data_IF_867491935878
#
_entry.id   IF_867491935878
#
_cell.length_a   1.000
_cell.length_b   1.000
_cell.length_c   1.000
_cell.angle_alpha   90.00
_cell.angle_beta   90.00
_cell.angle_gamma   90.00
#
_symmetry.space_group_name_H-M   'P 1'
#
loop_
_entity.id
_entity.type
_entity.pdbx_description
1 polymer ?
#
# COMPACT_ATOMS: atom_id res chain seq x y z
N UNK A 1 -5.45 -6.23 -1.01
CA UNK A 1 -5.90 -6.82 -1.78
C UNK A 1 -5.97 -8.56 -1.34
N UNK A 2 -7.17 -9.31 -1.61
CA UNK A 2 -7.45 -10.73 -1.13
C UNK A 2 -7.26 -11.56 -2.32
N UNK A 3 -7.09 -13.01 -1.92
CA UNK A 3 -7.07 -14.27 -2.84
C UNK A 3 -8.30 -14.54 -2.67
N UNK A 4 -8.77 -14.38 -3.95
CA UNK A 4 -10.54 -15.39 -4.65
C UNK A 4 -10.40 -16.99 -3.94
N UNK A 5 -9.53 -17.37 -3.13
CA UNK A 5 -9.80 -18.81 -2.82
C UNK A 5 -9.40 -18.88 -1.29
N UNK A 6 -8.57 -18.08 -0.93
CA UNK A 6 -7.97 -17.67 0.75
C UNK A 6 -9.34 -16.60 1.18
N UNK A 7 -10.15 -15.31 0.49
CA UNK A 7 -10.52 -14.61 1.75
C UNK A 7 -9.50 -13.88 2.30
N UNK A 8 -10.51 -13.67 2.94
CA UNK A 8 -9.88 -12.62 4.60
C UNK A 8 -8.36 -13.07 5.57
N UNK A 9 -7.36 -13.15 4.99
CA UNK A 9 -6.39 -13.87 6.09
C UNK A 9 -5.48 -12.75 6.94
N UNK A 10 -5.10 -13.67 8.02
CA UNK A 10 -4.87 -12.90 9.58
C UNK A 10 -4.25 -11.36 9.69
N UNK A 11 -3.29 -11.66 8.05
CA UNK A 11 -2.78 -10.53 7.68
C UNK A 11 -3.36 -9.33 7.48
N UNK A 12 -4.34 -9.76 6.52
CA UNK A 12 -4.92 -8.63 5.98
C UNK A 12 -6.04 -7.90 7.03
N UNK A 13 -6.17 -8.68 8.01
CA UNK A 13 -7.19 -8.12 9.30
C UNK A 13 -6.41 -7.51 10.02
N UNK A 14 -4.70 -7.30 10.29
CA UNK A 14 -3.86 -6.45 10.98
C UNK A 14 -3.63 -5.79 10.24
N UNK A 15 -3.67 -5.55 8.77
CA UNK A 15 -3.41 -3.65 7.77
C UNK A 15 -4.56 -3.59 7.90
N UNK A 16 -5.65 -3.82 7.87
CA UNK A 16 -7.24 -3.18 7.97
C UNK A 16 -7.36 -2.43 9.24
N UNK A 17 -6.88 -3.09 10.24
CA UNK A 17 -7.41 -2.56 11.97
C UNK A 17 -5.98 -1.24 11.65
N UNK A 18 -4.79 -1.36 11.63
CA UNK A 18 -3.93 0.03 10.79
C UNK A 18 -4.64 1.05 10.60
N UNK A 19 -5.13 0.76 8.85
CA UNK A 19 -6.37 1.54 8.10
C UNK A 19 -7.00 2.56 8.85
N UNK A 20 -8.12 1.64 9.54
CA UNK A 20 -9.20 2.24 10.09
C UNK A 20 -8.83 3.03 11.47
N UNK A 21 -7.89 2.83 11.90
CA UNK A 21 -6.97 3.64 12.99
C UNK A 21 -6.71 4.77 12.64
N UNK A 22 -6.30 4.85 11.42
CA UNK A 22 -6.21 5.85 11.10
C UNK A 22 -6.47 7.33 9.87
N UNK A 23 -8.18 6.70 9.66
CA UNK A 23 -9.39 6.86 8.42
C UNK A 23 -8.58 6.87 7.18
N UNK A 24 -7.73 6.00 6.78
CA UNK A 24 -7.39 5.77 5.57
C UNK A 24 -7.89 4.83 4.71
N UNK A 25 -8.82 5.63 3.59
CA UNK A 25 -9.81 4.70 2.64
C UNK A 25 -9.42 3.64 2.12
N UNK A 26 -9.85 2.61 1.70
CA UNK A 26 -9.24 0.98 1.22
C UNK A 26 -10.21 0.76 0.03
N UNK A 27 -9.59 0.60 -0.77
CA UNK A 27 -10.11 0.06 -2.22
C UNK A 27 -9.67 -1.39 -2.14
N UNK A 28 -10.91 -2.15 -2.51
CA UNK A 28 -10.50 -3.64 -2.02
C UNK A 28 -10.44 -4.51 -3.58
N UNK A 29 -8.98 -4.95 -4.03
CA UNK A 29 -9.33 -5.99 -5.04
C UNK A 29 -9.30 -7.12 -5.00
N UNK A 30 -10.16 -7.90 -5.53
CA UNK A 30 -10.45 -9.44 -5.17
C UNK A 30 -9.24 -9.99 -6.67
N UNK A 31 -8.13 -10.87 -5.98
CA UNK A 31 -7.31 -10.89 -7.13
C UNK A 31 -7.32 -12.40 -7.58
N UNK A 32 -6.81 -12.87 -8.96
CA UNK A 32 -6.37 -14.33 -9.01
C UNK A 32 -7.66 -15.07 -9.81
N UNK A 33 -8.65 -14.64 -10.41
CA UNK A 33 -9.69 -14.91 -11.01
C UNK A 33 -8.95 -16.64 -12.04
N UNK A 34 -7.84 -15.83 -12.28
CA UNK A 34 -7.01 -16.77 -13.51
C UNK A 34 -7.32 -18.71 -12.76
N UNK A 35 -7.80 -18.64 -11.48
CA UNK A 35 -7.55 -19.84 -10.99
C UNK A 35 -9.42 -19.72 -10.40
N UNK A 36 -10.04 -21.01 -9.57
CA UNK A 36 -10.85 -21.42 -9.11
C UNK A 36 -10.25 -21.13 -7.55
N UNK A 37 -12.00 -20.04 -7.27
CA UNK A 37 -11.83 -19.40 -6.53
C UNK A 37 -13.21 -19.89 -5.19
N UNK A 38 -13.61 -18.83 -4.12
CA UNK A 38 -14.77 -19.15 -3.52
C UNK A 38 -15.61 -17.76 -4.27
N UNK A 39 -17.05 -18.27 -4.14
CA UNK A 39 -18.25 -17.79 -4.73
C UNK A 39 -18.25 -15.45 -4.39
N UNK A 40 -17.75 -15.10 -5.44
CA UNK A 40 -17.82 -13.71 -5.31
C UNK A 40 -18.86 -13.45 -4.34
N UNK A 41 -20.19 -13.57 -3.73
CA UNK A 41 -21.08 -13.27 -2.96
C UNK A 41 -20.37 -13.93 -1.61
N UNK A 42 -19.78 -14.52 -1.32
CA UNK A 42 -19.38 -15.51 -0.17
C UNK A 42 -17.98 -14.42 0.46
N UNK A 43 -17.20 -14.24 -1.01
CA UNK A 43 -16.29 -12.88 -0.54
C UNK A 43 -16.73 -11.45 -0.18
N UNK A 44 -17.33 -10.96 -0.92
CA UNK A 44 -18.13 -9.76 -0.31
C UNK A 44 -18.68 -9.98 1.21
N UNK A 45 -19.35 -11.28 1.57
CA UNK A 45 -20.09 -11.31 2.49
C UNK A 45 -19.11 -10.90 3.98
N UNK A 46 -17.74 -11.88 3.16
CA UNK A 46 -16.61 -12.24 4.52
C UNK A 46 -15.87 -10.76 4.60
N UNK A 47 -15.84 -10.11 3.39
CA UNK A 47 -15.49 -8.94 4.16
C UNK A 47 -16.36 -7.42 4.83
N UNK A 48 -17.53 -7.67 4.70
CA UNK A 48 -18.41 -6.82 5.52
C UNK A 48 -18.46 -7.08 6.80
N UNK A 49 -18.54 -8.63 7.12
CA UNK A 49 -18.71 -9.28 8.61
C UNK A 49 -17.42 -8.90 9.60
N UNK A 50 -16.28 -9.70 8.68
CA UNK A 50 -15.18 -9.71 8.86
C UNK A 50 -14.83 -8.56 9.65
N UNK A 51 -14.20 -6.96 8.41
CA UNK A 51 -13.71 -5.82 8.54
C UNK A 51 -14.90 -4.75 8.76
N UNK A 52 -16.12 -5.35 8.79
CA UNK A 52 -17.29 -4.39 9.42
C UNK A 52 -16.86 -2.52 8.18
N UNK A 53 -17.16 -3.20 7.29
CA UNK A 53 -16.96 -2.11 6.33
C UNK A 53 -17.80 -2.37 5.20
N UNK A 54 -18.89 -0.95 5.32
CA UNK A 54 -19.95 -1.59 3.87
C UNK A 54 -18.88 -1.90 2.55
N UNK A 55 -19.29 -2.60 1.59
CA UNK A 55 -18.86 -3.11 0.12
C UNK A 55 -19.55 -2.73 -0.39
N UNK A 56 -18.97 -1.91 -2.11
CA UNK A 56 -20.06 -1.85 -3.17
C UNK A 56 -19.13 -2.17 -4.25
N UNK A 57 -19.53 -3.38 -5.20
CA UNK A 57 -19.38 -4.27 -6.26
C UNK A 57 -19.03 -2.95 -7.02
N UNK A 58 -17.86 -2.81 -7.79
CA UNK A 58 -17.91 -2.05 -9.15
C UNK A 58 -17.49 -2.54 -10.39
N UNK A 59 -17.23 -4.44 -10.38
CA UNK A 59 -17.50 -5.17 -11.22
C UNK A 59 -17.64 -6.61 -10.53
N UNK A 60 -18.42 -7.55 -11.45
CA UNK A 60 -18.46 -8.71 -11.08
C UNK A 60 -18.31 -9.83 -11.71
N UNK A 61 -17.35 -11.09 -11.70
CA UNK A 61 -16.85 -11.82 -12.42
C UNK A 61 -17.98 -13.00 -13.13
N UNK A 62 -17.28 -12.87 -14.07
CA UNK A 62 -18.71 -13.96 -15.22
C UNK A 62 -17.38 -15.10 -15.04
N UNK A 63 -17.97 -16.17 -14.22
CA UNK A 63 -16.78 -17.18 -14.13
C UNK A 63 -15.42 -17.16 -13.76
N UNK A 64 -15.01 -17.88 -13.36
CA UNK A 64 -13.67 -18.20 -12.58
C UNK A 64 -12.71 -19.52 -13.36
N UNK A 65 -11.57 -19.33 -12.94
CA UNK A 65 -10.44 -20.44 -12.97
C UNK A 65 -10.51 -20.33 -15.11
N UNK A 66 -10.84 -21.55 -15.56
CA UNK A 66 -10.83 -22.14 -16.84
C UNK A 66 -12.24 -21.64 -17.49
N UNK A 67 -13.22 -21.49 -16.73
CA UNK A 67 -14.20 -20.81 -17.42
C UNK A 67 -14.71 -19.44 -17.15
N UNK A 68 -13.52 -18.53 -16.83
CA UNK A 68 -13.49 -17.01 -16.81
C UNK A 68 -13.90 -16.25 -18.00
N UNK A 69 -14.93 -15.50 -18.38
CA UNK A 69 -15.29 -15.28 -19.43
C UNK A 69 -14.92 -13.60 -19.63
N UNK A 70 -14.91 -12.71 -18.66
CA UNK A 70 -14.87 -11.27 -18.34
C UNK A 70 -15.52 -10.79 -17.10
N UNK A 71 -15.39 -9.74 -16.88
CA UNK A 71 -15.96 -8.93 -15.92
C UNK A 71 -17.57 -7.78 -16.36
N UNK A 72 -18.11 -7.99 -15.82
CA UNK A 72 -19.68 -6.95 -15.74
C UNK A 72 -18.98 -5.78 -14.79
N UNK A 73 -18.96 -4.78 -15.51
CA UNK A 73 -18.84 -3.69 -14.81
C UNK A 73 -19.97 -3.03 -14.47
N UNK A 74 -20.60 -3.06 -12.91
CA UNK A 74 -21.31 -2.32 -12.89
C UNK A 74 -21.81 -1.35 -12.84
N UNK A 75 -20.47 -0.28 -12.25
CA UNK A 75 -20.70 1.09 -12.50
C UNK A 75 -20.73 1.89 -13.61
N UNK A 76 -20.51 1.08 -14.75
CA UNK A 76 -20.33 1.58 -16.24
C UNK A 76 -21.39 1.55 -17.25
N UNK A 77 -22.15 -0.07 -16.89
CA UNK A 77 -23.12 -0.40 -17.41
C UNK A 77 -21.73 -0.92 -18.61
N UNK A 78 -21.18 -2.20 -18.71
CA UNK A 78 -20.29 -2.74 -19.80
C UNK A 78 -19.73 -3.99 -19.07
N UNK A 79 -19.41 -4.76 -20.29
CA UNK A 79 -18.48 -5.91 -20.15
C UNK A 79 -17.33 -6.09 -21.02
N UNK A 80 -16.31 -6.19 -19.83
CA UNK A 80 -15.26 -6.47 -20.23
C UNK A 80 -14.62 -8.20 -20.14
N UNK A 81 -14.53 -8.27 -21.97
CA UNK A 81 -13.94 -9.76 -22.10
C UNK A 81 -12.78 -10.04 -21.78
N UNK A 82 -12.44 -11.53 -21.19
CA UNK A 82 -11.53 -11.59 -21.04
C UNK A 82 -10.78 -12.35 -22.31
N UNK A 83 -9.79 -11.99 -22.29
CA UNK A 83 -8.79 -12.23 -23.86
C UNK A 83 -7.65 -12.36 -23.56
N UNK A 84 -6.61 -12.94 -24.04
CA UNK A 84 -4.94 -12.95 -24.36
C UNK A 84 -4.21 -11.43 -24.39
N UNK A 85 -3.55 -11.34 -23.60
CA UNK A 85 -2.59 -10.30 -23.41
C UNK A 85 -2.45 -9.54 -24.94
N UNK A 86 -2.26 -10.41 -25.37
CA UNK A 86 -2.11 -10.57 -26.98
C UNK A 86 -3.41 -9.59 -28.05
N UNK A 87 -4.38 -9.91 -27.33
CA UNK A 87 -5.79 -9.53 -28.49
C UNK A 87 -6.13 -7.79 -28.09
N UNK A 88 -5.53 -7.36 -26.56
CA UNK A 88 -5.87 -6.30 -25.92
C UNK A 88 -7.37 -6.37 -25.20
N UNK A 89 -7.32 -5.33 -24.95
CA UNK A 89 -8.99 -5.11 -23.99
C UNK A 89 -10.45 -4.95 -24.96
N UNK A 90 -11.27 -5.65 -24.68
CA UNK A 90 -12.46 -5.99 -25.35
C UNK A 90 -13.64 -5.07 -24.28
N UNK A 91 -14.66 -4.57 -24.60
CA UNK A 91 -15.94 -3.74 -23.76
C UNK A 91 -17.17 -4.16 -24.79
N UNK A 92 -17.89 -4.84 -24.22
CA UNK A 92 -19.46 -4.29 -24.93
C UNK A 92 -20.02 -3.80 -23.91
N UNK A 93 -21.25 -2.94 -24.60
CA UNK A 93 -21.85 -2.00 -24.23
C UNK A 93 -23.05 -2.81 -23.88
N UNK A 94 -23.94 -2.02 -22.77
CA UNK A 94 -25.12 -2.56 -22.25
C UNK A 94 -26.00 -1.41 -23.21
N UNK A 95 -27.82 -1.74 -23.05
CA UNK A 95 -28.13 -1.00 -23.18
C UNK A 95 -28.75 -0.74 -21.78
N UNK A 96 -30.08 0.39 -21.66
CA UNK A 96 -30.58 0.79 -20.91
C UNK A 96 -31.53 -0.37 -20.25
N UNK A 97 -31.64 -1.71 -20.58
CA UNK A 97 -32.45 -2.76 -20.05
C UNK A 97 -31.08 -3.89 -19.49
N UNK A 98 -29.90 -3.41 -19.64
CA UNK A 98 -28.86 -4.28 -19.37
C UNK A 98 -28.39 -5.16 -20.41
N UNK A 99 -28.87 -5.30 -21.40
CA UNK A 99 -28.41 -6.24 -22.46
C UNK A 99 -27.40 -6.06 -23.44
N UNK A 100 -27.03 -6.58 -24.06
CA UNK A 100 -25.47 -6.30 -24.76
C UNK A 100 -26.07 -6.10 -25.99
N UNK A 101 -25.81 -4.78 -26.58
CA UNK A 101 -25.82 -4.02 -27.05
C UNK A 101 -24.79 -4.81 -29.01
N UNK A 102 -25.94 -5.15 -29.61
CA UNK A 102 -25.13 -5.95 -31.19
C UNK A 102 -24.83 -7.29 -30.55
N UNK A 103 -23.62 -7.99 -31.01
CA UNK A 103 -23.39 -9.06 -31.10
C UNK A 103 -22.75 -9.66 -29.39
N UNK A 104 -23.64 -11.05 -29.63
CA UNK A 104 -23.47 -10.66 -27.75
C UNK A 104 -22.50 -12.14 -27.99
N UNK A 105 -21.18 -12.65 -27.71
CA UNK A 105 -20.62 -13.69 -27.20
C UNK A 105 -20.86 -14.64 -26.19
N UNK A 106 -21.80 -14.44 -25.20
CA UNK A 106 -21.97 -14.47 -24.26
C UNK A 106 -23.85 -15.15 -23.88
N UNK A 107 -24.82 -14.95 -24.90
CA UNK A 107 -26.11 -15.23 -24.97
C UNK A 107 -26.26 -16.80 -24.59
N UNK A 108 -25.82 -17.99 -24.73
CA UNK A 108 -25.36 -18.93 -24.32
C UNK A 108 -25.28 -19.47 -23.55
N UNK A 109 -24.36 -18.78 -23.03
CA UNK A 109 -23.52 -19.45 -21.89
C UNK A 109 -24.38 -19.19 -20.30
N UNK A 110 -24.38 -20.13 -20.13
CA UNK A 110 -25.65 -20.55 -18.20
C UNK A 110 -24.87 -19.83 -17.54
N UNK A 111 -23.44 -19.31 -17.39
CA UNK A 111 -22.54 -18.68 -16.26
C UNK A 111 -23.32 -16.70 -16.00
N UNK A 112 -23.53 -16.66 -17.70
CA UNK A 112 -23.64 -15.75 -18.03
C UNK A 112 -25.46 -14.82 -17.35
N UNK A 113 -26.54 -15.92 -17.36
CA UNK A 113 -27.19 -15.80 -16.66
C UNK A 113 -27.16 -15.67 -15.39
N UNK A 114 -26.90 -16.39 -14.66
CA UNK A 114 -26.17 -16.60 -13.03
C UNK A 114 -25.55 -15.18 -12.62
N UNK A 115 -24.98 -14.34 -13.73
CA UNK A 115 -24.39 -13.53 -13.37
C UNK A 115 -25.39 -12.10 -13.07
N UNK A 116 -26.57 -12.41 -13.98
CA UNK A 116 -27.47 -11.04 -14.14
C UNK A 116 -28.23 -11.28 -12.81
N UNK A 117 -28.38 -12.59 -12.16
CA UNK A 117 -29.22 -12.81 -11.34
C UNK A 117 -28.85 -12.33 -10.00
N UNK A 118 -27.27 -12.40 -9.71
CA UNK A 118 -26.55 -12.25 -8.70
C UNK A 118 -26.50 -10.51 -8.66
N UNK A 119 -26.03 -10.05 -10.14
CA UNK A 119 -26.20 -8.60 -10.22
C UNK A 119 -27.57 -7.63 -9.64
N UNK A 120 -28.49 -8.32 -9.86
CA UNK A 120 -30.13 -7.93 -9.51
C UNK A 120 -30.33 -8.21 -8.32
N UNK A 121 -29.42 -9.07 -7.17
CA UNK A 121 -29.93 -9.36 -5.81
C UNK A 121 -28.88 -7.87 -5.33
N UNK A 122 -27.51 -7.85 -5.73
CA UNK A 122 -26.71 -7.01 -5.67
C UNK A 122 -27.03 -5.64 -5.51
N UNK A 123 -27.76 -4.92 -6.45
CA UNK A 123 -28.40 -3.58 -6.81
C UNK A 123 -29.42 -3.61 -5.81
N UNK A 124 -30.35 -4.56 -5.60
CA UNK A 124 -31.49 -4.80 -4.74
C UNK A 124 -30.97 -4.86 -3.07
N UNK A 125 -29.91 -5.37 -2.43
CA UNK A 125 -29.78 -5.65 -1.36
C UNK A 125 -28.34 -4.88 -1.04
N UNK A 126 -27.28 -4.70 -2.15
CA UNK A 126 -26.67 -3.94 -1.80
C UNK A 126 -26.73 -2.42 -1.20
N UNK A 127 -25.27 -1.73 -0.43
CA UNK A 127 -24.53 -0.29 -0.85
C UNK A 127 -25.02 0.19 -1.80
N UNK A 128 -25.49 1.29 -1.81
CA UNK A 128 -25.08 2.48 -2.85
C UNK A 128 -24.02 2.66 -3.25
N UNK A 129 -23.37 3.09 -4.24
CA UNK A 129 -22.11 4.00 -4.60
C UNK A 129 -22.26 5.49 -3.90
N UNK A 130 -21.16 5.68 -2.75
CA UNK A 130 -21.03 6.88 -1.97
C UNK A 130 -19.88 7.27 -1.83
N UNK A 131 -19.58 8.22 -2.78
CA UNK A 131 -17.60 8.60 -2.87
C UNK A 131 -17.33 9.43 -1.80
N UNK A 132 -18.47 10.14 -0.38
CA UNK A 132 -17.96 10.68 0.72
C UNK A 132 -18.25 9.71 1.61
N UNK A 133 -18.66 8.32 1.45
CA UNK A 133 -18.12 7.20 2.55
C UNK A 133 -16.82 6.97 1.92
N UNK A 134 -16.26 6.48 0.71
CA UNK A 134 -15.33 5.89 0.34
C UNK A 134 -14.17 6.62 1.22
N UNK A 135 -14.46 8.33 0.87
CA UNK A 135 -13.07 9.28 1.41
C UNK A 135 -13.46 8.83 3.11
N UNK A 136 -13.86 8.64 3.57
CA UNK A 136 -14.00 8.86 4.94
C UNK A 136 -13.64 7.16 5.77
N UNK A 137 -13.25 5.88 4.76
CA UNK A 137 -13.26 4.76 4.90
C UNK A 137 -14.62 4.05 5.23
N UNK A 138 -15.35 4.51 5.26
CA UNK A 138 -16.70 3.59 5.79
C UNK A 138 -17.32 2.82 4.68
N UNK A 139 -17.38 2.75 3.27
CA UNK A 139 -17.14 2.43 1.94
C UNK A 139 -16.17 1.39 1.42
N UNK A 140 -16.01 0.61 0.97
CA UNK A 140 -14.97 -0.06 0.36
C UNK A 140 -15.37 -0.15 -1.15
N UNK A 141 -14.90 0.41 -2.10
CA UNK A 141 -15.20 -0.45 -3.68
C UNK A 141 -14.42 -1.79 -4.14
N UNK A 142 -15.15 -2.53 -4.11
CA UNK A 142 -14.59 -3.68 -4.82
C UNK A 142 -14.67 -4.26 -5.61
N UNK A 143 -13.47 -4.69 -6.34
CA UNK A 143 -13.04 -4.86 -7.97
C UNK A 143 -12.42 -6.44 -7.98
N UNK A 144 -13.02 -7.10 -8.57
CA UNK A 144 -12.10 -8.80 -9.08
C UNK A 144 -12.01 -8.61 -10.29
N UNK A 145 -10.65 -9.01 -10.12
CA UNK A 145 -9.33 -9.17 -11.31
C UNK A 145 -8.61 -10.68 -11.22
N UNK A 146 -7.44 -10.53 -11.99
CA UNK A 146 -6.40 -11.09 -12.35
C UNK A 146 -4.74 -10.03 -12.23
N UNK A 147 -4.45 -10.43 -11.24
CA UNK A 147 -3.01 -9.41 -11.72
C UNK A 147 -2.47 -10.20 -12.72
N UNK A 148 -1.86 -11.23 -12.23
CA UNK A 148 -1.18 -12.47 -13.17
C UNK A 148 -1.53 -12.27 -14.86
N UNK A 149 -2.50 -12.00 -15.33
CA UNK A 149 -3.14 -11.61 -16.92
C UNK A 149 -3.21 -9.87 -16.80
N UNK A 150 -3.34 -9.16 -15.92
CA UNK A 150 -3.07 -8.15 -16.20
C UNK A 150 -5.40 -7.94 -16.31
N UNK A 151 -5.91 -8.36 -16.11
CA UNK A 151 -7.58 -8.82 -16.47
C UNK A 151 -8.13 -8.09 -15.06
N UNK A 152 -9.01 -6.57 -15.31
CA UNK A 152 -9.63 -5.71 -14.30
C UNK A 152 -8.68 -4.83 -13.49
N UNK A 153 -7.45 -4.79 -14.35
CA UNK A 153 -6.62 -4.06 -13.28
C UNK A 153 -6.30 -2.92 -13.57
N UNK A 154 -6.91 -2.04 -15.26
CA UNK A 154 -6.96 -0.94 -15.70
C UNK A 154 -8.12 -0.33 -14.94
N UNK A 155 -9.10 -1.14 -15.00
CA UNK A 155 -10.53 -0.49 -14.65
C UNK A 155 -10.27 -0.20 -12.83
N UNK A 156 -9.77 -0.81 -12.17
CA UNK A 156 -9.33 -0.77 -10.73
C UNK A 156 -8.21 0.00 -11.05
N UNK A 157 -7.59 0.53 -11.92
CA UNK A 157 -6.35 1.45 -11.49
C UNK A 157 -7.44 3.12 -11.96
N UNK A 158 -8.37 2.97 -13.33
CA UNK A 158 -8.94 4.23 -13.34
C UNK A 158 -9.40 4.61 -12.64
N UNK A 159 -10.59 3.69 -11.82
CA UNK A 159 -11.27 4.14 -10.56
C UNK A 159 -10.56 4.49 -9.38
N UNK A 160 -9.45 3.77 -9.10
CA UNK A 160 -8.53 4.61 -7.88
C UNK A 160 -8.20 5.38 -8.39
N UNK A 161 -7.65 6.47 -9.86
CA UNK A 161 -7.15 7.69 -10.01
C UNK A 161 -8.33 8.61 -9.67
N UNK A 162 -9.81 8.25 -10.10
CA UNK A 162 -10.72 8.76 -10.20
C UNK A 162 -11.48 9.19 -8.91
N UNK A 163 -11.10 8.38 -7.47
CA UNK A 163 -12.21 8.29 -6.06
C UNK A 163 -11.37 8.27 -5.11
N UNK A 164 -9.54 7.54 -5.39
CA UNK A 164 -8.64 7.70 -4.43
C UNK A 164 -8.44 9.57 -3.72
N UNK A 165 -8.35 9.74 -2.31
CA UNK A 165 -8.70 11.13 -2.07
C UNK A 165 -7.00 11.37 -1.90
N UNK A 166 -7.19 13.10 -1.93
CA UNK A 166 -6.00 13.98 -2.05
C UNK A 166 -5.14 13.42 -1.19
N UNK A 167 -3.98 13.25 -1.04
CA UNK A 167 -2.97 13.48 -0.18
C UNK A 167 -3.63 14.54 1.42
N UNK A 168 -3.74 13.60 2.39
CA UNK A 168 -4.38 14.53 3.47
C UNK A 168 -3.38 15.31 4.60
N UNK A 169 -3.68 16.10 5.25
CA UNK A 169 -3.01 17.09 6.35
C UNK A 169 -2.08 15.74 7.04
N UNK A 170 -0.88 16.35 7.65
CA UNK A 170 -0.28 16.04 9.04
C UNK A 170 0.01 16.01 9.91
N UNK A 171 -0.71 15.47 10.73
CA UNK A 171 -0.46 16.41 12.37
C UNK A 171 1.16 16.27 12.67
N UNK A 172 1.85 17.36 13.50
CA UNK A 172 3.20 17.68 14.22
C UNK A 172 3.10 17.08 15.81
N UNK A 173 3.61 16.98 16.50
CA UNK A 173 3.82 16.75 17.82
C UNK A 173 3.40 17.95 18.97
N UNK A 174 3.53 19.19 18.06
CA UNK A 174 2.93 20.59 19.08
C UNK A 174 1.20 20.42 18.78
N UNK A 175 0.25 19.29 17.99
CA UNK A 175 -0.84 19.25 17.52
C UNK A 175 -1.38 20.24 16.32
N UNK A 176 -0.05 20.71 15.92
CA UNK A 176 -0.62 21.67 14.77
C UNK A 176 -0.91 20.84 13.34
N UNK A 177 -1.20 21.05 12.23
CA UNK A 177 -1.52 20.57 11.27
C UNK A 177 -0.89 21.12 10.39
N UNK A 178 -0.14 20.05 8.89
CA UNK A 178 0.28 20.40 8.11
C UNK A 178 -0.07 20.01 6.49
N UNK A 179 -0.91 21.01 6.26
CA UNK A 179 -1.63 20.77 4.82
C UNK A 179 -0.50 20.39 3.76
N UNK A 180 -0.86 19.73 2.69
CA UNK A 180 -0.18 19.89 1.38
C UNK A 180 -0.07 20.83 0.89
N UNK A 181 -0.62 21.51 0.48
CA UNK A 181 -0.82 22.85 -0.39
C UNK A 181 0.42 23.82 0.58
N UNK A 182 1.06 23.73 1.62
CA UNK A 182 2.10 24.97 1.98
C UNK A 182 2.96 25.06 1.18
N UNK A 183 3.41 26.04 0.93
CA UNK A 183 4.45 26.13 0.16
C UNK A 183 5.73 26.06 0.76
N UNK A 184 6.43 25.82 1.75
CA UNK A 184 7.39 25.08 2.73
C UNK A 184 7.53 24.09 2.49
N UNK A 185 8.57 23.59 2.24
CA UNK A 185 8.78 21.81 1.97
C UNK A 185 8.53 21.27 3.06
N UNK A 186 8.12 20.15 3.57
CA UNK A 186 8.18 19.59 4.56
C UNK A 186 7.98 18.05 4.42
N UNK A 187 8.60 17.05 5.08
CA UNK A 187 8.67 15.60 4.64
C UNK A 187 9.38 14.63 6.13
N UNK A 188 8.81 13.36 6.02
CA UNK A 188 9.26 12.44 7.27
C UNK A 188 9.96 10.96 6.78
N UNK A 189 11.02 10.74 7.53
CA UNK A 189 11.58 9.29 7.12
C UNK A 189 10.47 8.62 7.66
N UNK A 190 10.27 7.18 6.96
CA UNK A 190 9.52 6.61 7.65
C UNK A 190 10.21 4.76 7.35
N UNK A 191 11.06 4.76 6.52
CA UNK A 191 11.57 4.12 6.27
C UNK A 191 13.38 4.29 6.25
N UNK A 192 14.39 3.51 6.53
CA UNK A 192 15.55 3.03 5.65
C UNK A 192 15.73 1.84 5.67
N UNK A 193 16.55 1.47 4.28
CA UNK A 193 17.14 0.57 3.51
C UNK A 193 18.22 0.89 3.82
N UNK A 194 19.69 -0.05 3.63
CA UNK A 194 20.85 -0.11 3.37
C UNK A 194 20.95 -1.89 2.67
N UNK A 195 22.20 -1.96 1.94
CA UNK A 195 22.63 -2.38 1.17
C UNK A 195 21.58 -3.60 0.00
N UNK A 196 20.84 -2.42 -0.57
CA UNK A 196 20.01 -2.54 -1.60
C UNK A 196 20.54 -3.64 -2.87
N UNK A 197 22.01 -2.95 -3.24
CA UNK A 197 22.90 -3.26 -4.17
C UNK A 197 23.93 -4.19 -3.63
N UNK A 198 24.19 -5.90 -3.48
CA UNK A 198 25.15 -6.51 -2.96
C UNK A 198 26.67 -5.75 -3.19
N UNK A 199 26.94 -5.22 -4.27
CA UNK A 199 28.04 -4.51 -4.62
C UNK A 199 28.60 -3.42 -4.23
N UNK A 200 27.64 -2.63 -3.79
CA UNK A 200 27.74 -1.29 -3.35
C UNK A 200 26.97 -1.17 -1.66
N UNK A 201 27.48 -0.44 -0.88
CA UNK A 201 27.25 -0.14 0.80
C UNK A 201 26.26 1.62 0.59
N UNK A 202 25.12 1.15 -0.10
CA UNK A 202 24.46 2.34 -0.17
C UNK A 202 23.10 2.30 0.78
N UNK A 203 23.08 3.14 1.53
CA UNK A 203 21.98 3.62 2.27
C UNK A 203 20.92 4.51 1.99
N UNK A 204 19.72 4.17 1.77
CA UNK A 204 18.52 5.04 1.59
C UNK A 204 17.67 5.15 2.41
N UNK A 205 17.34 6.43 2.53
CA UNK A 205 16.32 6.90 3.41
C UNK A 205 14.95 7.26 2.34
N UNK A 206 13.90 6.75 2.98
CA UNK A 206 12.73 6.63 2.24
C UNK A 206 11.90 8.25 2.67
N UNK A 207 11.13 9.15 2.19
CA UNK A 207 10.65 10.09 3.08
C UNK A 207 9.72 10.31 2.13
N UNK A 208 8.32 10.37 3.03
CA UNK A 208 7.27 10.80 2.40
C UNK A 208 6.91 12.62 2.67
N UNK A 209 7.10 13.24 1.16
CA UNK A 209 6.76 14.75 1.08
C UNK A 209 5.58 14.84 2.08
N UNK A 210 4.98 16.19 2.93
CA UNK A 210 3.95 16.33 3.37
C UNK A 210 3.53 17.63 3.02
N UNK A 211 4.41 18.50 2.58
CA UNK A 211 3.66 19.78 1.94
C UNK A 211 5.31 20.29 0.72
N UNK A 212 4.58 21.20 0.51
CA UNK A 212 5.56 22.10 -0.49
C UNK A 212 5.94 21.06 -1.76
N UNK A 213 7.19 21.56 -2.39
CA UNK A 213 8.07 20.73 -3.27
C UNK A 213 9.38 20.64 -3.05
N UNK A 214 9.28 19.42 -3.99
CA UNK A 214 11.32 19.25 -3.78
C UNK A 214 11.53 19.25 -4.84
N UNK A 215 12.76 20.15 -4.79
CA UNK A 215 14.07 20.00 -5.98
C UNK A 215 15.17 19.46 -5.77
N UNK A 216 15.51 18.69 -6.27
CA UNK A 216 17.12 17.89 -6.65
C UNK A 216 18.13 18.89 -5.81
N UNK A 217 18.74 19.32 -4.94
CA UNK A 217 20.17 20.22 -4.50
C UNK A 217 19.48 20.96 -3.58
N UNK A 218 18.25 20.94 -3.28
CA UNK A 218 17.74 21.83 -2.05
C UNK A 218 18.61 22.03 -0.75
N UNK A 219 18.25 22.74 -0.01
CA UNK A 219 18.92 22.91 1.24
C UNK A 219 17.41 22.50 2.12
N UNK A 220 17.56 21.56 3.06
CA UNK A 220 16.56 21.11 4.42
C UNK A 220 17.22 21.70 5.74
N UNK A 221 16.58 21.55 6.84
CA UNK A 221 16.76 21.29 8.21
C UNK A 221 16.27 20.15 8.53
N UNK A 222 17.23 19.38 9.35
CA UNK A 222 17.16 18.09 10.16
C UNK A 222 16.64 19.18 11.16
N UNK A 223 15.42 18.56 11.95
CA UNK A 223 14.56 18.65 12.91
C UNK A 223 15.59 18.17 14.26
N UNK A 224 15.56 17.04 14.11
CA UNK A 224 16.16 16.25 15.68
C UNK A 224 17.56 17.47 15.92
N UNK A 225 18.20 17.50 15.00
CA UNK A 225 20.23 17.78 14.81
C UNK A 225 19.97 19.59 14.47
N UNK A 226 18.83 20.05 14.15
CA UNK A 226 18.86 21.52 13.79
C UNK A 226 19.89 21.57 12.53
N UNK A 227 20.49 20.87 12.18
CA UNK A 227 21.30 20.85 11.25
C UNK A 227 21.24 21.27 9.26
N UNK A 228 21.97 21.92 8.59
CA UNK A 228 21.45 22.58 7.45
C UNK A 228 21.38 20.91 6.71
N UNK A 229 21.65 20.15 5.51
CA UNK A 229 21.32 19.47 5.12
C UNK A 229 21.17 19.46 3.33
N UNK A 230 22.05 19.24 2.46
CA UNK A 230 21.70 19.27 1.24
C UNK A 230 21.15 18.08 0.48
N UNK A 231 19.87 18.21 -0.11
CA UNK A 231 19.58 16.47 -0.91
C UNK A 231 19.70 16.63 -2.14
N UNK A 232 21.40 16.20 -2.61
CA UNK A 232 21.87 16.33 -3.44
C UNK A 232 21.18 15.17 -4.90
N UNK A 233 21.22 13.70 -3.90
CA UNK A 233 21.28 12.34 -4.27
C UNK A 233 19.79 12.38 -4.11
N UNK A 234 18.47 12.34 -5.02
CA UNK A 234 17.27 12.18 -5.22
C UNK A 234 16.90 10.69 -6.02
N UNK A 235 16.34 10.10 -5.69
CA UNK A 235 16.00 8.52 -6.99
C UNK A 235 14.57 7.72 -6.29
N UNK A 236 13.73 8.18 -7.43
CA UNK A 236 12.73 7.06 -7.57
C UNK A 236 12.82 5.85 -7.64
N UNK A 237 12.07 5.29 -7.27
CA UNK A 237 11.78 3.19 -7.87
C UNK A 237 11.06 3.23 -8.18
N UNK A 238 11.36 2.66 -9.72
CA UNK A 238 9.89 2.10 -10.60
C UNK A 238 10.45 0.57 -10.74
N UNK A 239 9.67 -0.10 -10.31
CA UNK A 239 9.93 -1.65 -10.11
C UNK A 239 11.53 -1.74 -9.45
N UNK A 240 12.24 -2.15 -10.34
CA UNK A 240 13.63 -2.90 -9.91
C UNK A 240 14.60 -1.51 -10.90
N UNK A 241 13.94 -0.53 -11.17
CA UNK A 241 15.01 0.65 -11.90
C UNK A 241 15.00 1.77 -11.10
N UNK A 242 16.12 2.12 -10.65
CA UNK A 242 15.97 3.82 -10.44
C UNK A 242 16.57 4.50 -10.74
N UNK A 243 15.16 5.92 -10.69
CA UNK A 243 16.05 7.07 -11.64
C UNK A 243 16.07 8.06 -10.93
N UNK A 244 16.70 8.56 -11.25
CA UNK A 244 16.70 10.29 -10.42
C UNK A 244 15.37 11.02 -10.80
N UNK A 245 15.72 11.82 -9.75
CA UNK A 245 14.08 12.57 -9.38
C UNK A 245 14.74 13.80 -9.41
N UNK A 246 14.41 15.23 -9.88
CA UNK A 246 14.79 16.25 -9.88
C UNK A 246 13.64 16.84 -9.18
N UNK A 247 12.41 16.60 -9.43
CA UNK A 247 10.99 16.96 -8.63
C UNK A 247 9.93 16.33 -7.77
N UNK A 248 9.20 16.74 -7.02
CA UNK A 248 8.24 15.87 -6.44
C UNK A 248 7.45 16.99 -5.18
N UNK A 249 6.09 16.54 -5.54
CA UNK A 249 5.48 17.28 -4.30
C UNK A 249 4.89 16.61 -3.20
N UNK A 250 3.95 17.05 -2.75
CA UNK A 250 2.89 16.81 -1.19
C UNK A 250 2.37 15.10 -1.65
N UNK A 251 2.90 14.46 -0.96
CA UNK A 251 1.99 13.17 -1.43
C UNK A 251 3.05 12.10 -1.74
N UNK A 252 4.42 12.44 -2.70
CA UNK A 252 5.34 11.86 -3.35
C UNK A 252 6.02 11.06 -2.03
N UNK A 253 6.50 10.13 -2.54
CA UNK A 253 7.40 9.10 -1.83
C UNK A 253 8.75 9.41 -2.32
N UNK A 254 10.22 9.90 -1.86
CA UNK A 254 11.79 10.30 -2.35
C UNK A 254 12.33 9.05 -1.98
N UNK A 255 13.09 8.72 -2.68
CA UNK A 255 14.58 7.82 -1.65
C UNK A 255 15.90 9.01 -2.01
N UNK A 256 16.38 9.02 -0.71
CA UNK A 256 17.58 10.06 -0.16
C UNK A 256 18.73 9.02 -0.16
N UNK A 257 20.45 9.48 -1.07
CA UNK A 257 21.03 8.82 0.02
C UNK A 257 21.89 9.35 1.02
N UNK A 258 21.96 8.46 1.78
CA UNK A 258 22.55 8.68 3.56
C UNK A 258 23.94 8.50 3.61
N UNK A 259 24.02 9.12 4.39
CA UNK A 259 25.63 8.99 4.76
C UNK A 259 25.66 8.44 6.50
N UNK A 260 24.59 8.11 7.13
CA UNK A 260 24.13 7.84 8.03
C UNK A 260 23.53 9.33 8.65
N UNK A 261 23.32 10.00 8.34
CA UNK A 261 22.52 11.39 9.05
C UNK A 261 21.65 10.97 9.20
N UNK A 262 20.33 10.49 8.59
CA UNK A 262 18.96 10.21 8.89
C UNK A 262 18.45 8.66 9.97
N UNK A 263 17.22 9.01 10.30
CA UNK A 263 16.74 8.17 11.42
C UNK A 263 15.32 8.14 11.09
N UNK A 264 14.65 6.75 11.13
CA UNK A 264 13.12 6.75 10.99
C UNK A 264 12.51 7.67 11.92
N UNK A 265 11.50 8.18 11.57
CA UNK A 265 10.87 9.36 12.20
C UNK A 265 11.35 10.84 12.47
N UNK A 266 12.49 10.73 11.51
CA UNK A 266 12.81 12.21 11.40
C UNK A 266 12.37 12.87 10.44
N UNK A 267 12.01 14.23 10.88
CA UNK A 267 11.37 15.38 9.92
C UNK A 267 12.17 16.10 9.43
N UNK A 268 12.19 16.52 7.99
CA UNK A 268 12.84 17.42 6.96
C UNK A 268 12.08 18.51 6.78
N UNK A 269 12.57 20.01 6.54
CA UNK A 269 11.61 21.08 6.19
C UNK A 269 12.25 22.14 5.43
N UNK A 270 11.81 22.78 5.14
CA UNK A 270 12.15 24.49 4.69
C UNK A 270 11.66 25.14 5.56
N UNK A 271 12.47 26.69 5.26
CA UNK A 271 11.02 28.07 6.08
C UNK A 271 12.07 28.45 7.50
N UNK A 272 10.97 28.91 8.25
CA UNK A 272 11.60 29.37 9.84
C UNK A 272 11.22 28.61 10.79
N UNK A 273 9.88 27.78 10.45
CA UNK A 273 9.18 27.25 11.34
C UNK A 273 9.54 25.80 11.33
N UNK A 274 10.26 24.97 12.57
CA UNK A 274 10.33 24.16 12.41
C UNK A 274 9.13 23.57 12.70
N UNK A 275 9.31 21.82 11.63
CA UNK A 275 8.44 21.22 11.65
C UNK A 275 8.80 19.77 12.37
N UNK A 276 7.72 19.07 13.49
CA UNK A 276 8.08 17.84 13.54
C UNK A 276 6.92 17.06 13.80
N UNK A 277 7.09 16.02 12.65
CA UNK A 277 5.55 15.87 12.90
C UNK A 277 5.31 14.27 14.13
N UNK A 278 4.07 13.79 14.22
CA UNK A 278 3.91 12.76 15.42
C UNK A 278 4.93 11.46 14.58
N UNK A 279 5.18 10.70 15.69
CA UNK A 279 5.97 9.31 15.39
C UNK A 279 5.44 8.48 15.08
N UNK A 280 5.79 7.79 14.10
CA UNK A 280 5.76 6.38 13.65
C UNK A 280 4.66 5.60 14.45
N UNK A 281 3.51 4.88 14.36
CA UNK A 281 3.21 3.57 15.44
C UNK A 281 4.31 2.80 14.83
N UNK A 282 4.28 2.53 16.49
CA UNK A 282 5.85 0.98 16.37
C UNK A 282 4.55 -0.45 16.84
N UNK A 283 4.58 -1.42 16.14
CA UNK A 283 4.45 -2.57 16.51
C UNK A 283 5.57 -3.06 17.87
N UNK A 284 4.74 -3.25 19.22
CA UNK A 284 5.49 -3.91 19.90
C UNK A 284 5.54 -5.88 19.78
N UNK A 285 7.31 -5.91 19.79
CA UNK A 285 7.80 -7.01 19.56
C UNK A 285 6.69 -8.30 20.51
N UNK A 286 6.56 -9.23 19.79
CA UNK A 286 5.99 -10.54 20.29
C UNK A 286 6.99 -11.38 20.56
N UNK A 287 7.99 -11.35 19.80
CA UNK A 287 9.24 -12.76 20.06
C UNK A 287 10.45 -11.68 20.16
N UNK A 288 11.13 -12.78 21.17
CA UNK A 288 12.41 -11.95 21.60
C UNK A 288 13.40 -13.00 21.33
N UNK A 289 14.82 -12.72 20.76
CA UNK A 289 15.81 -13.71 21.00
C UNK A 289 17.30 -12.71 21.73
N UNK A 290 18.25 -13.80 22.09
CA UNK A 290 19.21 -13.56 22.99
C UNK A 290 20.10 -13.85 21.74
N UNK A 291 21.06 -12.27 21.31
CA UNK A 291 22.36 -13.01 20.65
C UNK A 291 23.41 -12.31 21.15
N UNK A 292 24.45 -12.89 20.35
CA UNK A 292 26.08 -13.00 20.70
C UNK A 292 26.83 -13.49 19.51
N UNK A 293 27.58 -12.58 20.06
CA UNK A 293 29.10 -13.09 18.44
C UNK A 293 29.65 -14.46 18.75
N UNK A 294 29.15 -15.09 17.62
CA UNK A 294 29.91 -16.57 17.55
C UNK A 294 31.66 -16.48 17.50
N UNK A 295 32.08 -15.18 17.13
CA UNK A 295 33.71 -15.16 17.23
C UNK A 295 33.79 -13.58 17.51
N UNK A 296 34.78 -13.82 18.64
CA UNK A 296 35.35 -12.73 19.34
C UNK A 296 35.89 -11.66 18.46
N UNK A 297 36.72 -12.29 17.55
CA UNK A 297 37.41 -11.23 16.51
C UNK A 297 36.74 -10.84 15.71
N UNK A 298 35.04 -10.75 15.22
CA UNK A 298 33.95 -10.05 14.47
C UNK A 298 33.37 -9.12 15.39
N UNK A 299 33.57 -9.11 16.60
CA UNK A 299 32.35 -8.48 17.59
C UNK A 299 32.02 -7.10 17.26
N UNK A 300 33.15 -6.29 16.71
CA UNK A 300 33.09 -5.18 16.03
C UNK A 300 31.56 -4.99 15.11
N UNK A 301 31.99 -5.78 13.77
CA UNK A 301 30.87 -6.42 12.79
C UNK A 301 29.77 -6.35 13.08
N UNK A 302 29.44 -7.41 14.51
CA UNK A 302 28.88 -8.11 14.85
C UNK A 302 27.71 -6.53 15.26
N UNK A 303 28.63 -5.59 16.36
CA UNK A 303 27.40 -4.74 16.61
C UNK A 303 27.09 -3.99 15.78
N UNK A 304 28.30 -3.43 14.34
CA UNK A 304 28.08 -2.67 13.85
C UNK A 304 26.30 -2.85 12.88
N UNK A 305 26.16 -4.04 12.52
CA UNK A 305 25.09 -5.01 11.90
C UNK A 305 24.30 -4.71 12.76
N UNK A 306 24.55 -5.13 14.29
CA UNK A 306 22.93 -4.60 15.05
C UNK A 306 22.71 -3.46 14.74
N UNK A 307 23.38 -2.79 14.63
CA UNK A 307 22.91 -1.01 14.92
C UNK A 307 22.07 -1.10 14.00
N UNK A 308 22.72 -1.70 12.37
CA UNK A 308 22.35 -0.82 10.96
C UNK A 308 20.85 -1.73 11.18
N UNK A 309 20.35 -2.76 11.25
CA UNK A 309 19.01 -3.50 11.40
C UNK A 309 17.78 -2.43 12.41
N UNK A 310 18.85 -2.42 13.49
CA UNK A 310 17.78 -1.24 14.50
C UNK A 310 17.21 -0.06 13.81
N UNK A 311 18.34 0.74 13.32
CA UNK A 311 18.17 1.86 12.32
C UNK A 311 17.28 1.59 10.83
N UNK A 312 16.91 0.57 10.70
CA UNK A 312 16.35 -0.09 8.97
C UNK A 312 15.23 -0.10 9.90
N UNK A 313 15.10 -0.26 11.16
CA UNK A 313 13.78 -0.98 11.99
C UNK A 313 13.23 -2.35 11.87
N UNK A 314 14.31 -3.34 11.29
CA UNK A 314 13.72 -4.28 10.85
C UNK A 314 13.93 -5.11 12.81
N UNK A 315 14.13 -4.99 13.42
CA UNK A 315 14.32 -4.94 14.87
C UNK A 315 14.42 -4.40 16.00
N UNK A 316 13.99 -4.58 17.33
CA UNK A 316 13.93 -3.75 18.33
C UNK A 316 15.33 -4.22 19.33
N UNK A 317 16.02 -3.60 19.53
CA UNK A 317 17.79 -3.74 20.50
C UNK A 317 17.52 -3.58 21.89
N UNK A 318 17.18 -4.43 22.97
CA UNK A 318 17.19 -4.53 23.92
C UNK A 318 18.20 -4.84 24.59
N UNK A 319 19.24 -4.43 26.04
CA UNK A 319 20.36 -4.71 26.69
C UNK A 319 19.86 -5.65 27.77
N UNK A 320 20.70 -6.78 27.99
CA UNK A 320 19.40 -7.29 29.68
C UNK A 320 20.86 -6.58 30.82
N UNK A 321 19.87 -5.67 32.02
CA UNK A 321 20.81 -4.83 33.05
C UNK A 321 21.37 -5.82 33.71
N UNK A 322 20.92 -7.10 33.91
CA UNK A 322 21.86 -8.24 34.75
C UNK A 322 23.22 -8.40 33.72
N UNK A 323 23.13 -9.07 32.95
CA UNK A 323 24.07 -10.09 32.28
C UNK A 323 24.88 -8.73 30.88
N UNK A 324 24.08 -7.55 30.56
CA UNK A 324 24.62 -7.15 29.13
C UNK A 324 24.67 -7.52 28.33
N UNK A 325 23.94 -8.45 27.88
CA UNK A 325 23.34 -9.37 26.81
C UNK A 325 22.74 -8.41 25.95
N UNK A 326 22.43 -8.54 24.49
CA UNK A 326 21.83 -8.31 23.74
C UNK A 326 20.49 -8.91 23.27
N UNK A 327 19.69 -8.17 23.55
CA UNK A 327 17.85 -9.15 23.08
C UNK A 327 17.31 -8.58 21.90
N UNK A 328 17.37 -9.09 21.20
CA UNK A 328 16.31 -8.48 19.73
C UNK A 328 14.74 -8.53 19.80
N UNK A 329 14.26 -7.52 20.26
CA UNK A 329 12.73 -7.93 19.87
C UNK A 329 11.88 -7.88 18.20
N UNK A 330 11.70 -8.62 17.53
CA UNK A 330 10.99 -8.07 16.65
C UNK A 330 9.09 -8.93 16.91
N UNK A 331 8.40 -8.78 15.92
CA UNK A 331 6.69 -8.85 15.50
C UNK A 331 6.26 -10.28 14.90
N UNK A 332 7.60 -10.88 14.07
CA UNK A 332 7.42 -12.03 13.40
C UNK A 332 8.69 -12.60 13.43
N UNK A 333 8.44 -14.05 13.01
CA UNK A 333 10.11 -14.74 12.72
C UNK A 333 10.77 -14.72 11.82
N UNK A 334 10.05 -14.02 10.88
CA UNK A 334 11.06 -13.75 9.44
C UNK A 334 11.72 -12.77 9.62
N UNK A 335 11.62 -11.56 11.07
CA UNK A 335 12.51 -10.53 10.90
C UNK A 335 13.78 -11.14 11.37
N UNK A 336 13.69 -12.26 12.19
CA UNK A 336 14.90 -12.91 13.23
C UNK A 336 15.96 -14.17 11.87
N UNK A 337 15.14 -14.34 10.30
CA UNK A 337 15.39 -15.33 9.62
C UNK A 337 16.75 -13.90 8.43
N UNK A 338 16.00 -12.66 8.99
CA UNK A 338 16.99 -11.73 7.94
C UNK A 338 18.24 -11.25 8.34
N UNK A 339 18.18 -11.80 10.14
CA UNK A 339 19.44 -11.41 10.80
C UNK A 339 20.47 -12.42 10.72
#
# INVERSE_FOLDING_TARGET
VIDSAKGIEPQTKKLFQVCRMRGIPIFTFINKLDRDGREPLDLTAELEDVLGIESYAMNWPIGMGKGLKGLYDIYNHRIELYRSEDEGQAFLELDDNGEIKGDNPLKDESIYKQVLEEIELIEGAGSEFDEEKIAKGELTPVFFGSALTNFGVKTFLDAYLKYAPKPAAHKTEDGSEVEPDRKDFSGFIFKIQANMNPNHRDRIAFVRICSGEFDRGMDVFLERTGKKLRLSNSTQFMADTRETLETAVAGDIIGLYDTGNFQIGDSIYTGKKAVKFEKLPQFTPELFMRVTAKNVMKQKSFHKGIQQLVQEGAVQLYQSYSTGDYILGAVGQLQFEVF
#
